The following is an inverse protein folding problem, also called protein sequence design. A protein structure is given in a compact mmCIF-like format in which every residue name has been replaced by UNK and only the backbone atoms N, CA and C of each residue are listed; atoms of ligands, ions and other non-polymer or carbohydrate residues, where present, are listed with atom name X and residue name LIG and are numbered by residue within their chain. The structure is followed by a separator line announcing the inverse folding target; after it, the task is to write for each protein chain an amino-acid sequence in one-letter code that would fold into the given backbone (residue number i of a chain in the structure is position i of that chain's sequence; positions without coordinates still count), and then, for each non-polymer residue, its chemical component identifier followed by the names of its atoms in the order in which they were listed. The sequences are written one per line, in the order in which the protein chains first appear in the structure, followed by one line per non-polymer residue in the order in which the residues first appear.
data_IF_815570989731
#
_entry.id   IF_815570989731
#
_cell.length_a   1.000
_cell.length_b   1.000
_cell.length_c   1.000
_cell.angle_alpha   90.00
_cell.angle_beta   90.00
_cell.angle_gamma   90.00
#
_symmetry.space_group_name_H-M   'P 1'
#
loop_
_entity.id
_entity.type
_entity.pdbx_description
1 polymer ?
#
# COMPACT_ATOMS: atom_id res chain seq x y z
N UNK A 1 12.26 -7.90 42.26
CA UNK A 1 12.28 -8.26 40.77
C UNK A 1 11.19 -8.42 40.27
N UNK A 2 10.69 -7.62 39.11
CA UNK A 2 9.29 -8.04 38.57
C UNK A 2 10.00 -8.55 37.20
N UNK A 3 9.59 -10.15 37.27
CA UNK A 3 9.52 -10.84 35.97
C UNK A 3 9.25 -10.16 34.98
N UNK A 4 9.71 -9.86 33.64
CA UNK A 4 9.28 -8.95 32.70
C UNK A 4 8.93 -10.50 31.82
N UNK A 5 7.13 -10.49 31.84
CA UNK A 5 6.01 -10.87 31.29
C UNK A 5 6.68 -10.74 30.10
N UNK A 6 7.71 -12.19 29.02
CA UNK A 6 7.60 -11.67 27.79
C UNK A 6 6.36 -11.76 26.98
N UNK A 7 6.16 -10.91 26.83
CA UNK A 7 4.78 -10.98 25.60
C UNK A 7 4.96 -11.32 24.42
N UNK A 8 4.28 -12.76 24.19
CA UNK A 8 4.18 -13.64 23.14
C UNK A 8 3.92 -12.01 21.64
N UNK A 9 5.17 -12.61 20.36
CA UNK A 9 5.30 -11.65 19.40
C UNK A 9 4.30 -11.59 18.93
N UNK A 10 3.79 -9.98 18.45
CA UNK A 10 2.44 -9.95 17.89
C UNK A 10 2.80 -10.48 15.92
N UNK A 11 1.11 -10.27 15.34
CA UNK A 11 1.59 -10.17 13.86
C UNK A 11 0.90 -9.27 13.88
N UNK A 12 1.16 -7.95 12.84
CA UNK A 12 0.65 -7.18 12.00
C UNK A 12 -0.01 -7.28 11.08
N UNK A 13 -1.02 -6.77 10.88
CA UNK A 13 -1.10 -6.34 9.01
C UNK A 13 -1.78 -5.26 9.35
N UNK A 14 -0.31 -4.58 7.93
CA UNK A 14 -1.06 -3.19 7.00
C UNK A 14 -1.28 -3.35 5.98
N UNK A 15 -2.96 -2.38 5.84
CA UNK A 15 -3.70 -2.88 4.33
C UNK A 15 -4.04 -1.32 3.93
N UNK A 16 -3.27 -1.38 2.60
CA UNK A 16 -2.89 0.05 2.02
C UNK A 16 -3.84 0.13 0.97
N UNK A 17 -4.28 1.21 0.41
CA UNK A 17 -5.11 1.26 -1.02
C UNK A 17 -3.80 1.29 -1.99
N UNK A 18 -2.70 1.86 -1.92
CA UNK A 18 -1.53 1.75 -2.90
C UNK A 18 -0.13 1.14 -2.20
N UNK A 19 0.59 1.20 -3.05
CA UNK A 19 2.10 0.56 -2.48
C UNK A 19 2.76 1.79 -1.75
N UNK A 20 2.66 2.98 -2.08
CA UNK A 20 3.23 4.30 -1.79
C UNK A 20 2.70 4.53 0.19
N UNK A 21 1.64 4.41 -0.03
CA UNK A 21 1.08 4.58 1.18
C UNK A 21 1.48 3.85 2.58
N UNK A 22 2.07 2.76 2.69
CA UNK A 22 3.63 2.05 3.53
C UNK A 22 3.91 3.20 4.32
N UNK A 23 4.45 4.12 3.57
CA UNK A 23 5.27 5.22 4.04
C UNK A 23 4.16 6.17 5.68
N UNK A 24 3.24 5.69 5.55
CA UNK A 24 2.82 6.39 6.99
C UNK A 24 2.52 5.44 8.01
N UNK A 25 3.01 4.12 7.92
CA UNK A 25 3.08 3.02 8.90
C UNK A 25 4.58 2.45 9.17
N UNK A 26 5.56 2.87 8.27
CA UNK A 26 6.89 2.33 8.61
C UNK A 26 7.20 2.57 10.23
N UNK A 27 7.10 3.91 10.60
CA UNK A 27 7.50 4.26 11.92
C UNK A 27 6.97 3.10 12.63
N UNK A 28 5.78 3.21 13.01
CA UNK A 28 5.13 1.94 13.79
C UNK A 28 5.36 0.66 13.95
N UNK A 29 5.58 0.20 12.26
CA UNK A 29 5.98 -1.13 11.86
C UNK A 29 7.51 -1.66 12.49
N UNK A 30 8.52 -0.40 12.13
CA UNK A 30 9.91 -0.53 12.37
C UNK A 30 9.54 -0.74 14.01
N UNK A 31 9.63 -0.14 14.96
CA UNK A 31 8.87 -0.57 15.80
C UNK A 31 8.43 -1.63 16.59
N UNK A 32 7.50 -1.88 16.00
CA UNK A 32 7.02 -3.36 16.15
C UNK A 32 8.36 -4.48 16.09
N UNK A 33 9.23 -4.58 14.97
CA UNK A 33 9.98 -5.33 14.04
C UNK A 33 11.07 -5.36 15.61
N UNK A 34 11.37 -4.16 15.70
CA UNK A 34 12.33 -4.01 16.98
C UNK A 34 12.04 -4.82 18.42
N UNK A 35 11.11 -4.89 18.85
CA UNK A 35 10.34 -5.66 19.16
C UNK A 35 10.00 -7.15 19.28
N UNK A 36 10.79 -7.66 18.35
CA UNK A 36 10.52 -9.13 18.02
C UNK A 36 9.10 -9.20 17.38
N UNK A 37 8.50 -8.77 17.05
CA UNK A 37 6.81 -8.68 16.20
C UNK A 37 7.11 -8.47 14.79
N UNK A 38 6.18 -9.81 14.11
CA UNK A 38 6.14 -9.67 12.42
C UNK A 38 5.05 -8.99 11.76
N UNK A 39 5.11 -7.90 10.75
CA UNK A 39 4.60 -7.20 10.38
C UNK A 39 4.58 -7.80 8.93
N UNK A 40 3.33 -8.15 8.33
CA UNK A 40 3.12 -7.87 7.03
C UNK A 40 2.42 -6.76 6.39
N UNK A 41 2.58 -6.43 5.28
CA UNK A 41 2.19 -5.06 4.41
C UNK A 41 1.56 -5.97 3.11
N UNK A 42 0.42 -5.47 2.76
CA UNK A 42 -0.39 -5.87 1.75
C UNK A 42 -0.85 -4.38 1.28
N UNK A 43 -0.73 -3.75 -0.25
CA UNK A 43 -1.14 -2.76 -0.98
C UNK A 43 -2.83 -3.54 -2.04
N UNK A 44 -3.81 -3.03 -1.93
CA UNK A 44 -4.58 -3.66 -2.43
C UNK A 44 -4.79 -3.27 -3.95
N UNK A 45 -4.12 -2.50 -4.69
CA UNK A 45 -3.93 -2.47 -5.76
C UNK A 45 -2.04 -1.97 -6.29
N UNK A 46 -2.19 -2.28 -7.88
CA UNK A 46 -0.43 -2.03 -8.25
C UNK A 46 -0.43 -0.75 -8.19
N UNK A 47 -1.00 0.43 -8.00
CA UNK A 47 -1.02 1.69 -7.88
C UNK A 47 -0.13 2.35 -8.87
N UNK A 48 -0.54 1.76 -10.02
CA UNK A 48 -0.05 2.28 -11.48
C UNK A 48 -0.40 3.34 -11.85
N UNK A 49 -1.87 3.90 -11.79
CA UNK A 49 -2.34 4.70 -12.04
C UNK A 49 -2.26 6.43 -10.90
N UNK A 50 -1.74 5.89 -9.54
CA UNK A 50 -1.73 6.98 -8.60
C UNK A 50 -0.39 7.14 -8.69
N UNK A 51 0.31 8.32 -8.68
CA UNK A 51 1.88 8.72 -8.26
C UNK A 51 2.70 8.00 -9.24
N UNK A 52 2.90 8.55 -10.53
CA UNK A 52 4.13 7.73 -11.56
C UNK A 52 4.82 9.34 -11.73
N UNK A 53 5.91 9.81 -10.81
CA UNK A 53 6.53 10.99 -10.60
C UNK A 53 7.18 10.85 -12.25
N UNK A 54 7.60 10.31 -12.33
CA UNK A 54 8.62 9.88 -13.54
C UNK A 54 7.89 10.39 -14.55
N UNK A 55 6.42 9.59 -15.12
CA UNK A 55 6.05 10.21 -16.25
C UNK A 55 5.15 11.52 -15.81
N UNK A 56 4.51 12.02 -14.54
CA UNK A 56 4.37 13.04 -14.58
C UNK A 56 5.52 14.55 -14.86
N UNK A 57 6.67 14.22 -14.65
CA UNK A 57 7.88 15.03 -14.99
C UNK A 57 8.06 14.85 -16.59
N UNK A 58 8.03 13.81 -16.96
CA UNK A 58 8.28 13.43 -18.71
C UNK A 58 6.77 14.67 -18.91
N UNK A 59 5.76 14.25 -19.12
CA UNK A 59 4.83 15.10 -19.08
C UNK A 59 4.60 16.81 -19.19
N UNK A 60 5.20 17.27 -17.59
CA UNK A 60 5.75 18.92 -17.61
C UNK A 60 6.99 19.22 -18.42
N UNK A 61 7.62 18.07 -19.57
CA UNK A 61 8.63 18.68 -20.49
C UNK A 61 8.18 19.09 -21.84
N UNK A 62 8.31 20.05 -23.00
CA UNK A 62 8.29 20.19 -24.20
C UNK A 62 7.96 18.94 -24.57
N UNK A 63 6.79 18.80 -25.65
CA UNK A 63 6.65 17.64 -26.52
C UNK A 63 8.04 16.84 -27.40
N UNK A 64 8.83 17.76 -27.71
CA UNK A 64 10.01 17.79 -28.65
C UNK A 64 10.98 17.44 -27.36
N UNK A 65 11.07 17.06 -26.12
CA UNK A 65 12.06 16.50 -25.14
C UNK A 65 11.47 15.51 -24.42
N UNK A 66 10.34 15.11 -24.59
CA UNK A 66 9.75 13.80 -24.05
C UNK A 66 10.43 12.58 -24.73
N UNK A 67 10.73 11.55 -23.37
CA UNK A 67 10.94 10.48 -23.94
C UNK A 67 10.10 9.76 -23.66
N UNK A 68 9.98 9.21 -25.05
CA UNK A 68 8.91 7.82 -25.80
C UNK A 68 8.60 7.03 -24.78
N UNK A 69 9.76 6.17 -24.38
CA UNK A 69 9.68 5.13 -23.34
C UNK A 69 8.86 5.15 -22.01
N UNK A 70 9.08 6.64 -21.46
CA UNK A 70 8.80 6.80 -20.50
C UNK A 70 6.85 6.51 -21.07
N UNK A 71 6.21 7.73 -21.62
CA UNK A 71 5.54 7.67 -22.26
C UNK A 71 4.60 6.10 -22.65
N UNK A 72 5.20 5.27 -23.18
CA UNK A 72 4.78 4.41 -23.58
C UNK A 72 5.23 3.15 -22.89
N UNK A 73 5.77 3.52 -21.47
CA UNK A 73 5.69 2.39 -20.71
C UNK A 73 4.79 1.22 -20.24
N UNK A 74 4.87 0.06 -20.61
CA UNK A 74 3.34 -0.68 -20.54
C UNK A 74 2.88 -1.00 -18.96
N UNK A 75 1.77 -0.91 -18.54
CA UNK A 75 1.07 -0.98 -17.31
C UNK A 75 1.97 -1.74 -16.48
N UNK A 76 2.48 -3.15 -17.11
CA UNK A 76 2.87 -4.48 -16.50
C UNK A 76 4.23 -4.57 -15.75
N UNK A 77 5.44 -3.44 -17.06
CA UNK A 77 6.44 -3.04 -15.91
C UNK A 77 6.37 -1.68 -15.44
N UNK A 78 5.33 -1.04 -15.32
CA UNK A 78 5.34 0.10 -13.90
C UNK A 78 4.92 -0.69 -12.79
N UNK A 79 3.51 -1.58 -12.96
CA UNK A 79 3.21 -2.29 -11.44
C UNK A 79 4.65 -3.65 -10.88
N UNK A 80 5.06 -3.61 -11.85
CA UNK A 80 6.35 -4.65 -11.25
C UNK A 80 7.41 -3.61 -10.85
N UNK A 81 7.73 -2.27 -11.17
CA UNK A 81 8.55 -1.40 -10.57
C UNK A 81 8.05 -0.86 -8.96
N UNK A 82 6.76 -0.36 -9.38
CA UNK A 82 5.86 -0.02 -8.31
C UNK A 82 5.99 -1.40 -7.09
N UNK A 83 6.03 -2.83 -7.08
CA UNK A 83 5.76 -3.84 -6.23
C UNK A 83 7.50 -3.79 -5.83
N UNK A 84 8.59 -3.61 -6.63
CA UNK A 84 10.03 -3.62 -5.94
C UNK A 84 10.07 -2.27 -4.98
N UNK A 85 9.86 -1.51 -5.84
CA UNK A 85 10.11 -0.07 -4.44
C UNK A 85 9.21 -0.18 -3.14
N UNK A 86 7.64 -0.99 -3.39
CA UNK A 86 7.48 -1.14 -1.74
C UNK A 86 8.13 -2.43 -1.57
N UNK A 87 8.64 -3.41 -1.76
CA UNK A 87 9.32 -4.68 -1.25
C UNK A 87 11.10 -3.86 -0.81
N UNK A 88 11.42 -3.11 -1.45
CA UNK A 88 12.53 -2.11 -1.09
C UNK A 88 12.69 -1.31 0.02
N UNK A 89 11.24 -0.52 0.35
CA UNK A 89 11.24 0.60 1.36
C UNK A 89 10.54 -0.52 2.76
N UNK A 90 10.05 -1.55 2.32
CA UNK A 90 9.72 -2.66 3.51
C UNK A 90 11.22 -3.22 4.26
N UNK A 91 11.70 -3.70 3.09
CA UNK A 91 13.27 -4.34 3.51
C UNK A 91 14.29 -3.28 4.67
N UNK A 92 14.16 -1.90 4.16
CA UNK A 92 14.61 -1.05 5.18
C UNK A 92 14.52 -1.10 6.66
N UNK A 93 12.78 -1.22 6.74
CA UNK A 93 12.74 -1.05 8.01
C UNK A 93 12.22 -2.60 9.03
N UNK A 94 12.92 -3.50 8.03
CA UNK A 94 12.91 -4.95 8.32
C UNK A 94 11.28 -5.74 8.18
N UNK A 95 10.72 -5.16 7.67
CA UNK A 95 9.51 -6.07 7.24
C UNK A 95 10.00 -6.85 5.70
N UNK A 96 9.57 -8.04 5.94
CA UNK A 96 10.29 -9.25 4.86
C UNK A 96 9.35 -9.93 3.92
N UNK A 97 7.65 -9.32 4.46
CA UNK A 97 6.39 -9.85 3.69
C UNK A 97 5.77 -8.39 3.12
N UNK A 98 5.92 -8.08 2.35
CA UNK A 98 5.58 -7.30 1.08
C UNK A 98 4.25 -7.60 0.20
N UNK A 99 3.27 -7.22 -0.21
CA UNK A 99 2.19 -8.07 -0.87
C UNK A 99 1.60 -7.06 -1.67
N UNK A 100 1.98 -6.80 -3.20
CA UNK A 100 0.80 -6.26 -4.05
C UNK A 100 -0.07 -6.80 -4.99
N UNK A 101 -1.74 -6.85 -4.47
CA UNK A 101 -2.50 -6.83 -5.10
C UNK A 101 -2.76 -6.65 -6.58
N UNK A 102 -2.69 -7.81 -7.69
CA UNK A 102 -3.08 -7.17 -8.84
C UNK A 102 -4.16 -6.46 -9.74
N UNK A 103 -4.59 -5.53 -9.16
CA UNK A 103 -6.19 -4.67 -8.88
C UNK A 103 -5.48 -3.36 -9.56
N UNK A 104 -6.38 -2.89 -10.28
CA UNK A 104 -6.31 -1.49 -11.10
C UNK A 104 -6.76 -0.33 -9.57
N UNK A 105 -5.63 0.13 -9.72
CA UNK A 105 -6.29 1.64 -8.66
C UNK A 105 -6.80 2.17 -9.56
N UNK A 106 -7.27 3.08 -8.81
CA UNK A 106 -8.14 4.72 -9.10
C UNK A 106 -9.25 4.50 -10.06
N UNK A 107 -10.81 3.52 -10.15
CA UNK A 107 -10.53 3.62 -8.75
C UNK A 107 -10.55 2.29 -9.06
N UNK A 108 -10.81 1.94 -7.63
CA UNK A 108 -10.32 0.46 -6.82
C UNK A 108 -11.44 -0.41 -6.50
N UNK A 109 -12.73 0.50 -6.49
CA UNK A 109 -14.31 -0.29 -6.26
C UNK A 109 -14.69 -1.00 -7.28
N UNK A 110 -14.38 -0.98 -8.77
CA UNK A 110 -14.86 -2.22 -9.61
C UNK A 110 -14.53 -3.79 -9.29
N UNK A 111 -13.15 -3.66 -8.39
CA UNK A 111 -12.68 -4.70 -8.00
C UNK A 111 -12.98 -5.20 -6.23
N UNK A 112 -13.64 -4.60 -5.90
CA UNK A 112 -13.71 -4.57 -4.45
C UNK A 112 -14.56 -5.98 -4.04
N UNK A 113 -15.33 -6.79 -4.61
CA UNK A 113 -15.88 -8.35 -4.28
C UNK A 113 -14.28 -9.09 -4.08
N UNK A 114 -13.31 -8.91 -5.23
CA UNK A 114 -12.35 -9.78 -5.65
C UNK A 114 -11.28 -9.43 -4.72
N UNK A 115 -11.01 -8.21 -4.39
CA UNK A 115 -10.04 -7.85 -3.08
C UNK A 115 -10.57 -7.89 -1.90
N UNK A 116 -11.93 -8.40 -1.33
CA UNK A 116 -12.29 -8.92 -0.22
C UNK A 116 -12.13 -10.24 0.01
N UNK A 117 -12.11 -11.00 -1.23
CA UNK A 117 -11.91 -12.72 -1.33
C UNK A 117 -10.30 -12.62 -1.07
N UNK A 118 -9.54 -11.77 -1.88
CA UNK A 118 -8.22 -11.85 -1.49
C UNK A 118 -7.57 -11.83 0.26
N UNK A 119 -8.20 -10.16 0.41
CA UNK A 119 -7.91 -10.24 1.62
C UNK A 119 -7.99 -10.87 2.66
N UNK A 120 -9.16 -11.37 2.64
CA UNK A 120 -10.01 -12.82 4.02
C UNK A 120 -9.04 -13.65 3.44
N UNK A 121 -8.63 -14.00 2.71
CA UNK A 121 -7.05 -15.04 2.49
C UNK A 121 -6.13 -14.82 2.93
N UNK A 122 -5.63 -13.42 2.98
CA UNK A 122 -4.40 -13.19 3.79
C UNK A 122 -4.93 -12.78 5.10
N UNK A 123 -6.07 -12.45 5.69
CA UNK A 123 -6.34 -12.71 7.14
C UNK A 123 -6.68 -14.00 8.01
N UNK A 124 -6.75 -15.32 6.77
CA UNK A 124 -6.80 -16.23 7.57
C UNK A 124 -5.31 -17.30 7.24
N UNK A 125 -4.62 -16.71 6.47
CA UNK A 125 -2.84 -16.43 6.56
C UNK A 125 -2.18 -16.51 7.46
N UNK A 126 -2.71 -15.17 8.06
CA UNK A 126 -1.39 -14.32 8.87
C UNK A 126 -1.85 -14.23 10.00
N UNK A 127 -3.44 -14.41 10.41
CA UNK A 127 -3.88 -14.32 11.45
C UNK A 127 -3.24 -12.83 12.55
N UNK A 128 -3.67 -11.89 11.70
CA UNK A 128 -3.10 -10.34 12.36
C UNK A 128 -3.63 -10.24 13.89
N UNK A 129 -3.02 -10.31 14.93
CA UNK A 129 -3.72 -9.80 16.21
C UNK A 129 -3.63 -7.80 16.46
N UNK A 130 -3.05 -7.26 15.44
CA UNK A 130 -3.47 -6.21 14.68
C UNK A 130 -3.23 -5.66 13.52
N UNK A 131 -4.54 -5.40 13.10
CA UNK A 131 -4.69 -4.27 11.57
C UNK A 131 -4.39 -3.08 11.56
N UNK A 132 -3.48 -2.53 10.78
CA UNK A 132 -3.60 -1.08 10.25
C UNK A 132 -4.57 -0.82 8.96
N UNK A 133 -5.03 -0.12 8.96
CA UNK A 133 -5.56 0.56 7.49
C UNK A 133 -5.97 1.71 7.48
N UNK A 134 -6.57 2.15 6.35
CA UNK A 134 -7.02 3.87 5.86
C UNK A 134 -8.58 4.07 7.23
N UNK A 135 -8.76 5.21 7.30
CA UNK A 135 -10.03 5.72 7.79
C UNK A 135 -11.29 5.17 6.70
N UNK A 136 -12.09 4.45 7.50
CA UNK A 136 -13.18 3.81 6.16
C UNK A 136 -14.71 4.35 5.77
N UNK A 137 -14.07 6.35 5.79
CA UNK A 137 -14.76 7.56 5.48
C UNK A 137 -13.95 8.29 5.40
N UNK A 138 -14.83 8.86 3.77
CA UNK A 138 -14.36 10.17 3.24
C UNK A 138 -14.29 11.78 4.39
N UNK A 139 -13.22 12.16 4.78
CA UNK A 139 -12.95 13.56 5.32
C UNK A 139 -13.93 14.13 4.36
N UNK A 140 -14.47 15.37 5.21
CA UNK A 140 -15.11 16.12 4.44
C UNK A 140 -14.02 17.18 4.34
N UNK A 141 -12.76 17.11 3.81
CA UNK A 141 -11.88 18.58 3.45
C UNK A 141 -13.12 19.63 2.50
N UNK A 142 -12.82 20.93 3.20
CA UNK A 142 -14.12 21.97 2.59
C UNK A 142 -13.06 22.34 1.11
N UNK A 143 -13.63 21.70 -0.15
CA UNK A 143 -13.07 21.58 -1.57
C UNK A 143 -12.20 21.15 -2.12
N UNK A 144 -12.37 19.43 -1.67
CA UNK A 144 -11.81 18.82 -2.84
C UNK A 144 -13.05 17.85 -2.66
N UNK A 145 -13.75 17.71 -4.23
CA UNK A 145 -14.43 17.42 -5.17
C UNK A 145 -13.21 16.18 -5.40
N UNK A 146 -12.72 15.21 -4.68
CA UNK A 146 -11.61 14.48 -5.04
C UNK A 146 -12.16 12.97 -5.34
N UNK A 147 -11.82 12.38 -6.75
CA UNK A 147 -11.83 11.22 -7.14
C UNK A 147 -10.80 10.76 -6.02
N UNK A 148 -9.51 10.82 -5.05
CA UNK A 148 -8.65 10.26 -4.22
C UNK A 148 -9.59 9.87 -3.00
N UNK A 149 -10.59 9.92 -2.39
CA UNK A 149 -11.50 9.63 -1.77
C UNK A 149 -12.08 8.39 -1.46
N UNK A 150 -12.18 7.45 -2.91
CA UNK A 150 -12.80 6.85 -2.90
C UNK A 150 -11.59 5.13 -2.52
N UNK A 151 -10.75 5.08 -2.91
CA UNK A 151 -9.54 4.12 -2.41
C UNK A 151 -9.20 3.86 -1.27
N UNK A 152 -8.53 4.92 -0.71
CA UNK A 152 -8.00 4.69 0.97
C UNK A 152 -9.73 4.64 1.77
N UNK A 153 -11.09 5.12 1.63
CA UNK A 153 -12.25 4.86 2.10
C UNK A 153 -12.51 3.36 2.12
N UNK A 154 -12.47 3.08 0.70
CA UNK A 154 -12.57 1.16 0.58
C UNK A 154 -11.52 0.59 1.21
N UNK A 155 -10.50 0.86 0.78
CA UNK A 155 -9.30 -0.20 1.43
C UNK A 155 -9.59 0.48 3.16
N UNK A 156 -10.13 1.30 3.80
CA UNK A 156 -11.01 1.27 5.49
C UNK A 156 -12.19 0.26 5.84
N UNK A 157 -12.83 0.08 4.62
CA UNK A 157 -14.37 -0.30 4.62
C UNK A 157 -14.51 -1.67 4.70
N UNK A 158 -13.20 -2.57 3.76
CA UNK A 158 -13.15 -4.26 3.15
C UNK A 158 -12.38 -4.35 4.69
#
# INVERSE_FOLDING_TARGET
MIEANESQPLRLLTVTAHPHDVTYTLGTSAHHIERGDSVTVVSLSDGVTTHDEELEDEMRKPASERRAEILQRPRSEQAIRKQGELEGVCALFGIEDARVLPFPDNPLEPSSSKILSELTDVLHEIRPHIVITHAPYNYPYKNMTSLWDNDHSLAGQL
#
